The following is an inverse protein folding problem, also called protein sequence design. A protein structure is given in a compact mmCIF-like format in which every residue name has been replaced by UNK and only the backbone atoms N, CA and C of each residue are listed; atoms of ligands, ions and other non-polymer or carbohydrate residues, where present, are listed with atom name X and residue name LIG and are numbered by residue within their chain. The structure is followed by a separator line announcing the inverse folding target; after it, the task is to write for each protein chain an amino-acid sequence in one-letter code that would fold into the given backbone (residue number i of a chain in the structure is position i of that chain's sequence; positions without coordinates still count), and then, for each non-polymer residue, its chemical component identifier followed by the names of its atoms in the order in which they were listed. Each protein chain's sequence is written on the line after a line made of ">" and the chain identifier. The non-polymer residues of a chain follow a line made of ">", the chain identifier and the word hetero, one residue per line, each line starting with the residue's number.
data_IF_217233586825
#
_entry.id   IF_217233586825
#
_cell.length_a   1.000
_cell.length_b   1.000
_cell.length_c   1.000
_cell.angle_alpha   90.00
_cell.angle_beta   90.00
_cell.angle_gamma   90.00
#
_symmetry.space_group_name_H-M   'P 1'
#
loop_
_entity.id
_entity.type
_entity.pdbx_description
1 polymer ?
#
# COMPACT_ATOMS: atom_id res chain seq x y z
N UNK A 1 -11.70 7.39 3.75
CA UNK A 1 -13.08 6.87 4.42
C UNK A 1 -12.83 5.69 3.67
N UNK A 2 -13.20 5.41 2.41
CA UNK A 2 -13.08 3.87 2.02
C UNK A 2 -12.03 3.25 2.25
N UNK A 3 -11.15 3.39 1.85
CA UNK A 3 -10.08 2.41 2.72
C UNK A 3 -10.24 2.16 4.32
N UNK A 4 -10.41 3.04 5.06
CA UNK A 4 -10.82 2.34 6.37
C UNK A 4 -11.79 1.57 6.46
N UNK A 5 -13.11 1.46 5.39
CA UNK A 5 -14.36 0.84 5.41
C UNK A 5 -13.92 -0.70 4.93
N UNK A 6 -12.82 -0.43 4.12
CA UNK A 6 -12.57 -1.94 3.39
C UNK A 6 -11.61 -2.73 4.57
N UNK A 7 -10.57 -1.76 4.69
CA UNK A 7 -9.39 -2.83 6.19
C UNK A 7 -10.38 -3.26 7.58
N UNK A 8 -11.44 -2.47 7.97
CA UNK A 8 -12.07 -1.88 9.34
C UNK A 8 -11.09 -1.52 10.23
N UNK A 9 -9.77 -1.38 9.41
CA UNK A 9 -8.34 -0.43 10.88
C UNK A 9 -8.24 0.11 10.31
N UNK A 10 -8.12 1.37 11.05
CA UNK A 10 -7.38 2.87 10.88
C UNK A 10 -5.89 2.91 10.20
N UNK A 11 -5.25 1.95 10.59
CA UNK A 11 -3.87 1.40 10.76
C UNK A 11 -2.96 1.16 9.34
N UNK A 12 -4.01 0.17 8.49
CA UNK A 12 -3.29 -0.15 7.35
C UNK A 12 -4.00 0.62 5.56
N UNK A 13 -4.66 1.57 6.26
CA UNK A 13 -4.64 2.89 5.23
C UNK A 13 -3.26 3.67 5.49
N UNK A 14 -3.15 3.68 6.46
CA UNK A 14 -1.89 4.67 6.43
C UNK A 14 -0.63 4.63 5.41
N UNK A 15 -0.16 2.97 5.45
CA UNK A 15 0.83 2.50 4.87
C UNK A 15 0.63 3.01 3.22
N UNK A 16 -0.46 2.80 3.15
CA UNK A 16 -0.54 2.96 1.37
C UNK A 16 -0.35 4.31 1.07
N UNK A 17 -0.85 5.65 2.25
CA UNK A 17 -0.65 7.21 1.76
C UNK A 17 0.63 7.43 0.95
N UNK A 18 1.67 7.01 1.46
CA UNK A 18 3.02 7.37 0.89
C UNK A 18 3.00 6.43 -0.82
N UNK A 19 2.95 5.72 -1.10
CA UNK A 19 2.96 5.40 -2.21
C UNK A 19 2.60 6.01 -3.10
N UNK A 20 0.97 6.58 -3.01
CA UNK A 20 0.08 7.79 -3.85
C UNK A 20 1.13 8.70 -4.06
N UNK A 21 1.22 9.93 -2.83
CA UNK A 21 2.34 10.68 -2.68
C UNK A 21 3.73 10.29 -3.65
N UNK A 22 4.49 9.53 -3.77
CA UNK A 22 5.28 9.35 -4.35
C UNK A 22 5.48 9.15 -5.70
N UNK A 23 4.02 8.81 -6.07
CA UNK A 23 3.55 8.25 -7.67
C UNK A 23 3.47 10.16 -8.49
N UNK A 24 3.00 11.13 -7.81
CA UNK A 24 3.15 12.30 -8.33
C UNK A 24 4.33 12.63 -8.16
N UNK A 25 5.40 12.45 -7.74
CA UNK A 25 7.01 12.94 -7.98
C UNK A 25 7.32 12.37 -9.17
N UNK A 26 7.30 11.23 -9.61
CA UNK A 26 7.26 10.66 -11.01
C UNK A 26 6.36 11.15 -11.96
N UNK A 27 5.05 11.59 -12.01
CA UNK A 27 4.08 12.68 -12.81
C UNK A 27 5.20 13.83 -13.19
N UNK A 28 5.29 14.55 -12.21
CA UNK A 28 5.70 15.89 -12.54
C UNK A 28 7.14 15.52 -13.41
N UNK A 29 7.93 14.37 -13.31
CA UNK A 29 9.57 14.04 -13.21
C UNK A 29 9.45 13.53 -15.28
N UNK A 30 7.92 12.73 -15.22
CA UNK A 30 7.66 12.64 -16.53
C UNK A 30 7.12 13.38 -17.54
N UNK A 31 6.68 14.78 -17.20
CA UNK A 31 6.07 16.17 -17.22
C UNK A 31 7.70 16.75 -18.09
N UNK A 32 8.24 16.83 -16.98
CA UNK A 32 9.30 17.22 -17.23
C UNK A 32 10.49 17.03 -18.24
N UNK A 33 10.63 15.77 -18.55
CA UNK A 33 11.67 14.62 -19.43
C UNK A 33 10.77 14.91 -20.64
N UNK A 34 9.57 15.00 -20.96
CA UNK A 34 8.60 15.40 -22.01
C UNK A 34 8.46 16.91 -22.33
N UNK A 35 8.96 17.43 -21.77
CA UNK A 35 8.84 19.27 -21.67
C UNK A 35 7.32 19.36 -22.08
N UNK A 36 6.62 19.18 -21.33
CA UNK A 36 5.12 19.23 -21.41
C UNK A 36 4.67 20.45 -19.97
N UNK A 37 4.30 21.09 -19.94
CA UNK A 37 3.39 22.12 -18.83
C UNK A 37 2.49 20.75 -18.46
N UNK A 38 2.08 21.71 -17.11
CA UNK A 38 1.23 21.48 -16.06
C UNK A 38 -0.74 21.94 -16.85
N UNK A 39 -0.98 21.00 -17.63
CA UNK A 39 -2.63 21.79 -17.86
C UNK A 39 -3.67 21.40 -17.41
N UNK A 40 -4.78 21.13 -17.37
CA UNK A 40 -5.90 20.52 -16.87
C UNK A 40 -6.17 19.12 -17.70
N UNK A 41 -5.45 19.04 -18.78
CA UNK A 41 -5.28 17.36 -18.77
C UNK A 41 -4.42 16.73 -18.18
N UNK A 42 -2.99 17.33 -17.73
CA UNK A 42 -1.93 16.81 -17.02
C UNK A 42 -2.77 16.78 -15.35
N UNK A 43 -3.31 17.57 -15.29
CA UNK A 43 -4.31 17.06 -14.00
C UNK A 43 -5.77 16.01 -13.74
N UNK A 44 -5.99 15.76 -15.41
CA UNK A 44 -7.32 14.81 -15.03
C UNK A 44 -5.68 13.31 -14.74
N UNK A 45 -4.82 13.19 -15.64
CA UNK A 45 -3.67 12.34 -15.33
C UNK A 45 -3.53 12.03 -13.89
N UNK A 46 -3.21 13.12 -13.58
CA UNK A 46 -2.34 12.91 -11.44
C UNK A 46 -4.01 12.49 -11.35
N UNK A 47 -5.15 12.87 -10.86
CA UNK A 47 -5.75 12.22 -10.59
C UNK A 47 -6.36 10.69 -11.07
N UNK A 48 -6.29 10.07 -12.46
CA UNK A 48 -5.70 8.80 -12.51
C UNK A 48 -5.22 8.35 -12.26
N UNK A 49 -3.67 8.65 -11.68
CA UNK A 49 -2.42 8.38 -11.38
C UNK A 49 -2.75 8.21 -9.69
N UNK A 50 -3.66 8.92 -9.11
CA UNK A 50 -4.16 8.52 -8.06
C UNK A 50 -4.83 7.00 -7.53
N UNK A 51 -5.79 7.35 -8.73
CA UNK A 51 -6.62 5.51 -8.64
C UNK A 51 -6.03 4.17 -8.74
N UNK A 52 -5.22 4.65 -9.67
CA UNK A 52 -4.05 3.49 -10.19
C UNK A 52 -2.83 2.66 -9.22
N UNK A 53 -2.51 4.09 -8.59
CA UNK A 53 -1.63 3.87 -7.71
C UNK A 53 -1.73 3.23 -6.11
N UNK A 54 -3.21 4.21 -6.32
CA UNK A 54 -3.77 3.28 -4.65
C UNK A 54 -4.15 2.05 -4.97
N UNK A 55 -4.66 1.42 -6.48
CA UNK A 55 -5.19 -0.11 -6.70
C UNK A 55 -3.59 -0.87 -6.48
N UNK A 56 -2.55 -0.37 -7.05
CA UNK A 56 -1.21 -1.26 -6.97
C UNK A 56 -1.33 -1.66 -5.41
N UNK A 57 -0.88 -0.45 -4.76
CA UNK A 57 -0.83 -0.51 -3.39
C UNK A 57 -1.88 -1.10 -2.40
N UNK A 58 -2.73 -1.05 -2.17
CA UNK A 58 -4.43 -1.91 -1.86
C UNK A 58 -4.36 -3.54 -1.91
N UNK A 59 -3.61 -3.91 -3.19
CA UNK A 59 -3.72 -5.38 -3.62
C UNK A 59 -2.44 -5.98 -2.92
N UNK A 60 -1.89 -5.25 -2.26
CA UNK A 60 -0.69 -5.96 -1.90
C UNK A 60 -0.36 -5.75 -0.57
N UNK A 61 -1.08 -4.91 0.14
CA UNK A 61 -1.70 -4.50 1.65
C UNK A 61 -2.86 -5.96 1.97
N UNK A 62 -3.79 -5.86 0.94
CA UNK A 62 -4.39 -6.62 0.98
C UNK A 62 -4.46 -7.92 1.45
N UNK A 63 -3.39 -8.37 0.33
CA UNK A 63 -2.83 -9.78 -0.05
C UNK A 63 -2.04 -10.10 1.60
N UNK A 64 -1.23 -9.01 2.07
CA UNK A 64 -0.18 -9.35 3.09
C UNK A 64 -1.50 -9.97 4.34
N UNK A 65 -2.26 -9.15 4.51
CA UNK A 65 -3.34 -9.22 5.87
C UNK A 65 -3.88 -10.62 5.44
N UNK A 66 -4.47 -10.41 4.28
CA UNK A 66 -5.03 -11.78 3.94
C UNK A 66 -4.23 -13.14 4.33
N UNK A 67 -2.97 -13.08 4.27
CA UNK A 67 -1.90 -14.21 4.04
C UNK A 67 -1.65 -14.51 5.60
N UNK A 68 -1.67 -13.72 6.25
CA UNK A 68 -1.85 -13.57 7.87
C UNK A 68 -2.84 -14.07 8.77
N UNK A 69 -3.47 -13.77 8.02
CA UNK A 69 -5.10 -14.06 8.94
C UNK A 69 -5.49 -15.47 8.31
N UNK A 70 -5.55 -16.06 7.02
CA UNK A 70 -5.93 -17.22 6.71
C UNK A 70 -4.80 -18.47 6.97
N UNK A 71 -3.30 -18.02 6.65
CA UNK A 71 -2.03 -19.07 6.42
C UNK A 71 -1.86 -18.84 7.55
N UNK A 72 -1.81 -17.99 8.61
CA UNK A 72 -0.88 -17.92 9.45
C UNK A 72 0.39 -17.43 9.83
N UNK A 73 0.71 -16.92 8.86
CA UNK A 73 2.36 -16.66 8.47
C UNK A 73 2.92 -15.61 8.77
N UNK A 74 4.19 -15.66 8.94
CA UNK A 74 4.79 -14.68 10.00
C UNK A 74 4.57 -13.20 8.76
N UNK A 75 5.00 -12.22 9.74
CA UNK A 75 4.89 -10.73 9.10
C UNK A 75 5.08 -10.65 7.62
N UNK A 76 6.40 -10.84 7.99
CA UNK A 76 8.03 -11.15 6.78
C UNK A 76 7.18 -12.23 5.58
N UNK A 77 6.65 -13.16 6.04
CA UNK A 77 6.65 -14.41 5.22
C UNK A 77 5.01 -14.16 4.06
N UNK A 78 4.16 -13.43 4.68
CA UNK A 78 3.11 -12.80 4.05
C UNK A 78 3.15 -11.92 3.22
N UNK A 79 4.18 -10.90 3.63
CA UNK A 79 4.63 -9.48 2.59
C UNK A 79 5.37 -10.09 1.38
N UNK A 80 6.52 -10.95 1.71
CA UNK A 80 7.27 -11.70 0.76
C UNK A 80 6.23 -12.68 -0.29
N UNK A 81 5.40 -13.36 0.71
CA UNK A 81 4.11 -13.88 -0.56
C UNK A 81 3.29 -13.10 -1.28
N UNK A 82 2.71 -11.68 -0.99
CA UNK A 82 1.82 -11.05 -1.41
C UNK A 82 2.99 -10.37 -2.86
N UNK A 83 4.01 -10.20 -2.55
CA UNK A 83 4.48 -9.36 -3.00
C UNK A 83 5.16 -10.30 -4.76
N UNK A 84 5.63 -11.06 -4.54
CA UNK A 84 5.59 -12.28 -5.61
C UNK A 84 3.79 -12.37 -6.26
N UNK A 85 2.84 -12.96 -5.63
CA UNK A 85 1.62 -13.31 -6.44
C UNK A 85 1.73 -11.65 -6.70
N UNK A 86 1.52 -10.70 -6.50
CA UNK A 86 0.99 -9.47 -6.90
C UNK A 86 1.93 -8.88 -7.98
N UNK A 87 3.18 -9.13 -7.90
CA UNK A 87 4.12 -8.02 -8.67
C UNK A 87 4.05 -8.84 -10.17
N UNK A 88 3.79 -9.62 -10.57
CA UNK A 88 3.09 -10.07 -11.77
C UNK A 88 2.04 -8.96 -12.80
N UNK A 89 0.66 -9.53 -11.94
CA UNK A 89 -0.56 -8.29 -12.31
C UNK A 89 -0.06 -7.05 -12.09
N UNK A 90 0.80 -6.08 -11.44
CA UNK A 90 1.16 -4.86 -11.16
C UNK A 90 1.88 -4.80 -12.92
N UNK A 91 2.82 -5.46 -12.94
CA UNK A 91 4.21 -5.51 -13.90
C UNK A 91 3.38 -5.32 -15.11
N UNK A 92 2.28 -5.73 -15.35
CA UNK A 92 1.31 -6.41 -16.66
C UNK A 92 0.15 -5.37 -16.46
N UNK A 93 -0.24 -4.41 -15.46
CA UNK A 93 -0.94 -3.67 -16.19
C UNK A 93 -0.09 -2.14 -16.44
N UNK A 94 0.79 -2.05 -15.69
CA UNK A 94 1.77 -0.66 -16.09
C UNK A 94 2.19 -1.28 -17.60
N UNK A 95 2.64 -1.50 -18.07
CA UNK A 95 3.13 -2.38 -19.22
C UNK A 95 2.44 -1.90 -20.16
N UNK A 96 1.30 -2.29 -19.75
CA UNK A 96 -0.07 -2.13 -20.87
C UNK A 96 -0.52 -0.69 -20.72
N UNK A 97 -0.60 -0.01 -19.79
CA UNK A 97 -1.18 1.66 -19.85
C UNK A 97 0.11 2.33 -20.39
N UNK A 98 1.55 2.69 -20.02
CA UNK A 98 2.67 2.23 -20.63
C UNK A 98 2.32 2.52 -22.17
N UNK A 99 2.05 0.92 -23.09
CA UNK A 99 2.38 0.99 -24.07
C UNK A 99 1.61 1.80 -24.75
N UNK A 100 -0.17 1.64 -24.32
CA UNK A 100 -1.40 1.96 -24.92
C UNK A 100 -1.18 3.15 -24.84
N UNK A 101 -0.35 4.06 -23.60
CA UNK A 101 -0.26 5.85 -23.96
C UNK A 101 1.20 6.62 -24.43
N UNK A 102 1.60 5.56 -24.66
CA UNK A 102 3.02 5.85 -25.68
C UNK A 102 2.93 6.44 -26.54
N UNK A 103 1.91 5.86 -27.79
CA UNK A 103 1.19 6.61 -28.87
C UNK A 103 1.55 8.24 -28.96
N UNK A 104 0.95 8.72 -27.79
CA UNK A 104 0.43 9.79 -27.33
C UNK A 104 1.22 10.78 -26.84
N UNK A 105 2.31 10.37 -26.37
CA UNK A 105 3.57 11.39 -26.05
C UNK A 105 4.01 11.72 -27.64
N UNK A 106 4.50 10.11 -27.96
CA UNK A 106 5.25 10.49 -29.64
C UNK A 106 4.28 11.49 -30.70
N UNK A 107 2.92 11.75 -29.94
CA UNK A 107 2.59 12.22 -31.12
C UNK A 107 1.70 11.54 -32.50
N UNK A 108 2.10 10.14 -32.62
CA UNK A 108 1.32 9.46 -33.61
C UNK A 108 0.00 9.24 -33.50
N UNK A 109 -0.52 10.30 -34.41
CA UNK A 109 -1.56 10.36 -34.73
C UNK A 109 -2.38 11.55 -35.49
N UNK A 110 -3.44 11.65 -36.33
CA UNK A 110 -3.95 13.08 -36.63
C UNK A 110 -5.01 13.34 -35.25
N UNK A 111 -5.12 13.48 -33.94
CA UNK A 111 -5.21 13.67 -32.61
C UNK A 111 -5.02 15.31 -32.36
N UNK A 112 -5.92 15.24 -31.88
CA UNK A 112 -5.15 16.89 -30.41
C UNK A 112 -4.26 16.51 -30.00
N UNK A 113 -2.93 16.55 -30.03
CA UNK A 113 -1.73 15.94 -29.67
C UNK A 113 -1.84 17.10 -28.37
N UNK A 114 -1.70 18.05 -28.28
CA UNK A 114 -1.67 19.13 -27.51
C UNK A 114 -2.45 18.82 -26.20
N UNK A 115 -3.62 18.02 -26.13
CA UNK A 115 -4.53 17.37 -25.05
C UNK A 115 -4.16 16.90 -24.39
N UNK A 116 -3.75 15.45 -25.27
CA UNK A 116 -3.71 13.80 -25.12
C UNK A 116 -2.19 14.08 -24.74
N UNK A 117 -0.99 14.36 -25.25
CA UNK A 117 0.27 14.32 -24.83
C UNK A 117 0.58 14.68 -23.08
N UNK A 118 0.19 16.02 -23.06
CA UNK A 118 0.25 15.83 -21.50
C UNK A 118 -0.05 14.93 -20.25
N UNK A 119 -1.26 15.09 -20.47
CA UNK A 119 -1.74 13.63 -19.95
C UNK A 119 -1.28 12.48 -19.97
N UNK A 120 -0.94 11.80 -21.03
CA UNK A 120 -0.37 10.99 -21.21
C UNK A 120 1.42 10.74 -20.43
N UNK A 121 2.35 11.75 -20.93
CA UNK A 121 3.37 12.17 -20.13
C UNK A 121 3.29 11.94 -18.55
N UNK A 122 2.37 12.69 -17.87
CA UNK A 122 2.07 12.77 -16.70
C UNK A 122 1.97 11.01 -16.33
N UNK A 123 0.91 10.55 -16.52
CA UNK A 123 0.44 8.83 -16.34
C UNK A 123 1.95 8.05 -16.41
N UNK A 124 2.30 8.05 -18.09
CA UNK A 124 3.57 7.27 -18.10
C UNK A 124 4.50 7.49 -16.78
N UNK A 125 4.89 9.06 -16.85
CA UNK A 125 6.17 9.07 -15.90
C UNK A 125 5.71 8.62 -14.40
N UNK A 126 4.39 8.94 -13.61
CA UNK A 126 3.92 8.78 -12.61
C UNK A 126 3.90 6.79 -12.34
N UNK A 127 3.35 6.13 -13.69
CA UNK A 127 3.22 5.03 -13.33
C UNK A 127 4.41 3.98 -12.73
N UNK A 128 5.26 4.59 -14.07
CA UNK A 128 6.74 4.04 -14.19
C UNK A 128 7.75 4.20 -12.42
N UNK A 129 7.24 4.80 -11.76
CA UNK A 129 7.51 5.44 -10.56
C UNK A 129 7.27 5.02 -9.67
N UNK A 130 5.60 4.92 -9.47
CA UNK A 130 4.63 4.41 -8.40
C UNK A 130 4.78 3.34 -8.60
N UNK A 131 5.01 2.34 -9.73
CA UNK A 131 5.15 0.85 -9.67
C UNK A 131 6.34 0.30 -8.92
N UNK A 132 7.64 0.86 -9.48
CA UNK A 132 9.06 0.95 -8.56
C UNK A 132 8.88 0.98 -7.26
N UNK A 133 8.47 2.22 -6.62
CA UNK A 133 8.15 2.64 -5.94
C UNK A 133 7.44 2.37 -5.16
N UNK A 134 5.84 1.78 -5.31
CA UNK A 134 4.83 1.09 -4.30
C UNK A 134 5.43 -0.33 -3.86
N UNK A 135 6.68 -1.17 -4.88
CA UNK A 135 6.87 -2.47 -4.89
C UNK A 135 7.67 -2.41 -3.58
N UNK A 136 8.68 -1.28 -3.47
CA UNK A 136 9.61 -0.99 -2.46
C UNK A 136 9.10 -0.45 -1.40
N UNK A 137 8.89 0.51 -1.45
CA UNK A 137 8.13 1.28 -0.28
C UNK A 137 7.20 1.25 0.00
N UNK A 138 5.78 0.05 -0.22
CA UNK A 138 4.53 -0.47 0.62
C UNK A 138 5.16 -1.56 1.40
N UNK A 139 5.84 -2.45 1.30
CA UNK A 139 6.48 -3.63 2.00
C UNK A 139 7.22 -2.58 3.42
N UNK A 140 8.22 -2.16 3.29
CA UNK A 140 8.77 -1.17 4.19
C UNK A 140 8.20 -0.26 4.91
N UNK A 141 7.22 0.65 4.22
CA UNK A 141 6.01 1.21 5.39
C UNK A 141 4.96 0.15 6.09
N UNK A 142 5.29 -1.05 5.63
CA UNK A 142 4.16 -1.65 6.18
C UNK A 142 4.78 -2.63 7.02
N UNK A 143 6.27 -3.04 7.12
CA UNK A 143 7.11 -3.23 8.38
C UNK A 143 7.02 -2.16 9.29
N UNK A 144 7.59 -1.45 9.07
CA UNK A 144 7.11 0.33 9.97
C UNK A 144 6.08 0.44 10.61
N UNK A 145 4.78 0.32 10.12
CA UNK A 145 3.51 0.44 11.02
C UNK A 145 2.85 -0.87 11.86
N UNK A 146 3.41 -1.33 11.71
CA UNK A 146 3.13 -2.97 12.37
C UNK A 146 4.01 -3.29 13.16
N UNK A 147 5.54 -2.50 13.42
CA UNK A 147 6.25 -2.61 14.70
C UNK A 147 6.00 -1.99 15.69
N UNK A 148 5.69 -0.49 15.09
CA UNK A 148 5.08 0.81 16.08
C UNK A 148 3.47 -0.40 16.58
N UNK A 149 2.78 -0.85 16.11
CA UNK A 149 1.45 -1.73 16.24
C UNK A 149 1.84 -2.48 17.46
N UNK A 150 2.77 -3.44 17.20
CA UNK A 150 3.12 -4.46 18.09
C UNK A 150 3.96 -4.09 19.57
N UNK A 151 4.71 -2.56 19.18
CA UNK A 151 4.92 -1.83 20.28
C UNK A 151 4.38 -1.44 21.06
N UNK A 152 3.21 -0.98 20.55
CA UNK A 152 1.97 -0.31 21.39
C UNK A 152 1.48 -1.12 21.85
N UNK A 153 0.89 -2.49 21.39
CA UNK A 153 0.14 -3.88 22.11
C UNK A 153 1.10 -4.75 22.97
N UNK A 154 2.90 -4.11 22.76
CA UNK A 154 3.05 -5.09 24.25
C UNK A 154 3.01 -4.26 25.34
N UNK A 155 3.24 -2.62 25.34
CA UNK A 155 3.28 -1.44 26.17
C UNK A 155 1.81 -1.78 26.42
N UNK A 156 0.43 -1.21 26.30
CA UNK A 156 -0.55 -1.90 26.44
C UNK A 156 -1.08 -3.40 26.76
N UNK A 157 -0.11 -4.48 26.67
CA UNK A 157 -0.21 -5.54 27.39
C UNK A 157 0.37 -5.58 29.05
N UNK A 158 1.38 -4.82 29.14
CA UNK A 158 2.05 -4.24 30.01
C UNK A 158 1.26 -3.39 31.29
N UNK A 159 0.36 -2.41 29.97
CA UNK A 159 -0.34 -1.49 31.29
C UNK A 159 -1.71 -2.28 31.72
N UNK A 160 -2.41 -3.28 30.99
CA UNK A 160 -3.44 -3.84 31.42
C UNK A 160 -2.79 -5.64 31.64
N UNK A 161 -2.12 -5.79 32.41
CA UNK A 161 -1.86 -6.75 33.31
C UNK A 161 -1.76 -6.37 34.67
N UNK A 162 -3.65 -6.65 34.91
CA UNK A 162 -4.17 -6.20 36.45
C UNK A 162 -3.01 -6.99 37.24
N UNK A 163 -2.50 -6.56 38.47
CA UNK A 163 -1.71 -7.55 39.37
C UNK A 163 -2.40 -8.63 39.74
N UNK A 164 -1.72 -9.62 40.03
CA UNK A 164 -1.99 -11.21 40.05
C UNK A 164 -2.76 -10.83 41.28
N UNK A 165 -4.14 -11.76 41.71
CA UNK A 165 -4.95 -12.00 42.29
C UNK A 165 -4.38 -12.90 43.52
N UNK A 166 -4.06 -12.18 44.62
CA UNK A 166 -3.47 -13.05 45.60
C UNK A 166 -3.69 -14.47 46.09
N UNK A 167 -2.92 -15.24 45.83
CA UNK A 167 -2.91 -17.19 46.30
C UNK A 167 -3.46 -16.91 47.66
N UNK A 168 -5.00 -17.29 47.58
CA UNK A 168 -5.55 -17.91 48.47
C UNK A 168 -4.88 -19.14 48.55
N UNK A 169 -4.34 -19.55 50.29
CA UNK A 169 -3.58 -20.97 50.31
C UNK A 169 -4.84 -21.67 50.18
N UNK A 170 -4.27 -22.97 49.66
CA UNK A 170 -5.43 -24.11 50.12
C UNK A 170 -5.71 -24.63 51.60
N UNK A 171 -6.66 -23.73 52.35
CA UNK A 171 -6.49 -24.64 53.78
C UNK A 171 -7.16 -26.12 53.57
N UNK A 172 -5.69 -26.63 54.49
CA UNK A 172 -5.98 -28.50 54.28
C UNK A 172 -7.26 -28.66 55.30
N UNK A 173 -8.39 -28.94 54.36
CA UNK A 173 -9.55 -29.42 55.74
C UNK A 173 -9.03 -30.88 55.83
N UNK A 174 -8.29 -31.33 56.63
CA UNK A 174 -7.76 -32.28 57.65
C UNK A 174 -9.49 -33.51 57.70
N UNK A 175 -9.18 -34.55 56.76
CA UNK A 175 -9.86 -35.85 56.47
C UNK A 175 -9.48 -36.22 58.12
N UNK A 176 -10.91 -35.92 58.92
CA UNK A 176 -10.85 -37.05 60.16
C UNK A 176 -11.42 -38.26 60.20
N UNK A 177 -10.70 -39.62 60.21
CA UNK A 177 -11.77 -40.52 59.89
C UNK A 177 -12.86 -40.78 61.34
N UNK A 178 -13.79 -41.07 60.95
CA UNK A 178 -15.22 -42.38 62.25
C UNK A 178 -16.43 -41.64 61.40
#
# INVERSE_FOLDING_TARGET
>A
IVLVLLFKDFMHPITIFPSVILSFGGAFLGLLITGKMLSMPSFIGLVMLIGVSTKNSILLVEYAIMAQREYGLSRFDALMDACHKRARPIVMTTIAMVAGMLPLVIGLGNADNSFRAPMAAAVIGGLISSTVLSLLVTPSFFTIVDDIGHFVGVAKRKLLRQPPATREEPRAEVIEPV
#
